data_IF_865812497214
#
_entry.id   IF_865812497214
#
_cell.length_a   1.000
_cell.length_b   1.000
_cell.length_c   1.000
_cell.angle_alpha   90.00
_cell.angle_beta   90.00
_cell.angle_gamma   90.00
#
_symmetry.space_group_name_H-M   'P 1'
#
loop_
_entity.id
_entity.type
_entity.pdbx_description
1 polymer ?
#
# COMPACT_ATOMS: atom_id res chain seq x y z
N UNK A 1 75.80 20.23 41.81
CA UNK A 1 75.55 19.23 41.09
C UNK A 1 75.82 19.34 39.23
N UNK A 2 77.14 19.94 38.93
CA UNK A 2 77.43 20.22 37.75
C UNK A 2 77.37 18.96 37.16
N UNK A 3 76.59 17.92 36.52
CA UNK A 3 77.34 17.15 35.57
C UNK A 3 77.91 17.33 34.04
N UNK A 4 78.87 17.16 33.56
CA UNK A 4 79.04 17.68 32.12
C UNK A 4 78.05 16.20 31.15
N UNK A 5 78.02 14.83 31.25
CA UNK A 5 77.35 14.32 31.02
C UNK A 5 75.63 13.89 30.70
N UNK A 6 75.34 14.94 31.69
CA UNK A 6 73.56 14.26 31.94
C UNK A 6 73.35 16.04 32.36
N UNK A 7 72.26 16.67 31.43
CA UNK A 7 71.89 17.76 31.33
C UNK A 7 70.02 17.46 31.61
N UNK A 8 69.79 17.59 32.96
CA UNK A 8 68.37 17.36 33.71
C UNK A 8 67.53 18.79 33.10
N UNK A 9 68.22 20.20 33.08
CA UNK A 9 67.58 21.60 32.11
C UNK A 9 67.03 21.22 30.93
N UNK A 10 67.80 20.65 30.17
CA UNK A 10 67.54 20.05 28.94
C UNK A 10 66.08 19.00 28.70
N UNK A 11 66.78 17.84 29.54
CA UNK A 11 65.69 16.91 29.70
C UNK A 11 64.22 17.25 30.29
N UNK A 12 64.52 18.23 30.94
CA UNK A 12 62.90 18.50 31.75
C UNK A 12 62.54 19.58 30.66
N UNK A 13 63.19 20.38 29.60
CA UNK A 13 62.65 21.19 29.01
C UNK A 13 62.07 20.85 27.56
N UNK A 14 62.74 19.20 27.38
CA UNK A 14 62.79 18.25 26.10
C UNK A 14 61.23 17.49 26.30
N UNK A 15 61.06 17.45 27.70
CA UNK A 15 59.84 16.55 28.32
C UNK A 15 58.27 17.20 28.23
N UNK A 16 58.55 19.17 28.63
CA UNK A 16 57.74 19.79 28.77
C UNK A 16 57.28 20.00 26.94
N UNK A 17 58.57 20.56 25.73
CA UNK A 17 58.13 20.58 24.36
C UNK A 17 57.77 19.17 23.86
N UNK A 18 57.86 17.83 24.74
CA UNK A 18 57.12 17.11 24.01
C UNK A 18 55.49 16.83 24.19
N UNK A 19 54.93 17.43 25.81
CA UNK A 19 53.48 17.36 26.04
C UNK A 19 53.39 18.91 25.22
N UNK A 20 53.65 20.11 24.64
CA UNK A 20 53.22 20.62 24.20
C UNK A 20 53.12 20.62 22.48
N UNK A 21 53.62 19.70 22.08
CA UNK A 21 53.50 19.29 20.47
C UNK A 21 52.63 18.23 20.98
N UNK A 22 52.36 17.15 21.72
CA UNK A 22 51.35 16.52 21.99
C UNK A 22 49.95 17.58 22.02
N UNK A 23 49.22 18.33 22.79
CA UNK A 23 48.46 18.99 22.80
C UNK A 23 48.08 20.11 21.88
N UNK A 24 49.54 20.81 21.03
CA UNK A 24 49.18 21.01 19.47
C UNK A 24 48.73 20.00 18.44
N UNK A 25 49.24 18.74 18.56
CA UNK A 25 48.65 17.82 17.90
C UNK A 25 47.04 17.63 17.85
N UNK A 26 46.64 17.50 19.30
CA UNK A 26 45.21 17.48 19.53
C UNK A 26 43.97 18.72 19.36
N UNK A 27 44.90 19.89 19.63
CA UNK A 27 43.68 21.02 19.24
C UNK A 27 43.77 21.00 17.74
N UNK A 28 45.54 20.67 17.01
CA UNK A 28 45.32 21.03 15.33
C UNK A 28 43.69 19.65 14.75
N UNK A 29 43.81 18.73 15.84
CA UNK A 29 42.92 17.55 15.23
C UNK A 29 41.46 18.07 15.42
N UNK A 30 41.55 18.68 16.72
CA UNK A 30 40.06 19.27 17.44
C UNK A 30 39.78 20.16 16.15
N UNK A 31 40.44 21.49 16.07
CA UNK A 31 40.37 22.26 14.39
C UNK A 31 39.75 21.56 13.30
N UNK A 32 40.59 20.83 12.68
CA UNK A 32 40.51 20.00 11.67
C UNK A 32 39.23 19.24 11.75
N UNK A 33 38.97 18.51 12.68
CA UNK A 33 37.60 17.85 12.53
C UNK A 33 36.13 18.35 12.67
N UNK A 34 36.47 19.56 13.62
CA UNK A 34 35.22 20.25 14.17
C UNK A 34 34.70 19.71 15.54
N UNK A 35 35.32 18.51 16.27
CA UNK A 35 35.01 17.51 17.28
C UNK A 35 35.97 17.59 17.86
N UNK A 36 35.73 17.53 19.37
CA UNK A 36 36.36 17.33 20.90
C UNK A 36 36.98 16.06 20.95
N UNK A 37 35.67 15.14 20.79
CA UNK A 37 35.79 13.47 20.55
C UNK A 37 35.72 13.47 19.35
N UNK A 38 36.62 12.91 18.57
CA UNK A 38 36.26 12.37 17.02
C UNK A 38 36.71 11.03 17.08
N UNK A 39 37.11 10.42 18.26
CA UNK A 39 37.22 8.96 17.74
C UNK A 39 37.31 8.18 19.62
N UNK A 40 37.41 6.38 19.79
CA UNK A 40 37.03 6.39 20.83
C UNK A 40 38.12 6.26 21.74
N UNK A 41 39.28 6.80 21.36
CA UNK A 41 40.82 7.01 22.09
C UNK A 41 40.63 8.10 22.82
N UNK A 42 39.47 9.29 22.09
CA UNK A 42 39.49 10.45 22.45
C UNK A 42 38.80 10.61 24.16
N UNK A 43 37.66 9.81 23.97
CA UNK A 43 36.50 9.14 24.88
C UNK A 43 35.80 8.37 24.66
N UNK A 44 35.72 7.09 25.27
CA UNK A 44 35.32 5.99 24.97
C UNK A 44 34.23 5.77 25.06
N UNK A 45 33.45 6.19 25.98
CA UNK A 45 32.11 6.40 26.47
C UNK A 45 31.23 7.33 26.11
N UNK A 46 31.76 8.43 25.84
CA UNK A 46 31.02 10.00 25.03
C UNK A 46 31.36 9.46 23.82
N UNK A 47 32.15 9.06 23.32
CA UNK A 47 32.02 8.27 21.87
C UNK A 47 31.19 7.66 21.12
N UNK A 48 31.22 6.38 22.27
CA UNK A 48 29.74 5.53 22.31
C UNK A 48 28.62 5.89 21.82
N UNK A 49 28.21 6.61 23.10
CA UNK A 49 27.04 7.42 23.46
C UNK A 49 26.52 8.13 22.02
N UNK A 50 27.27 9.22 21.69
CA UNK A 50 27.18 9.72 20.31
C UNK A 50 27.37 9.12 19.05
N UNK A 51 27.93 7.96 18.80
CA UNK A 51 27.56 7.56 17.85
C UNK A 51 26.48 6.78 17.81
N UNK A 52 25.94 6.07 18.45
CA UNK A 52 24.47 5.73 19.02
C UNK A 52 23.07 6.98 18.59
N UNK A 53 23.66 7.89 19.24
CA UNK A 53 22.31 8.84 18.64
C UNK A 53 22.84 9.26 17.34
N UNK A 54 24.35 9.37 16.71
CA UNK A 54 24.03 9.60 15.21
C UNK A 54 23.50 9.03 14.16
N UNK A 55 23.59 7.33 14.90
CA UNK A 55 22.55 6.07 14.22
C UNK A 55 21.58 5.94 14.16
N UNK A 56 20.79 6.65 15.40
CA UNK A 56 19.20 6.87 15.68
C UNK A 56 18.70 8.26 15.22
N UNK A 57 19.51 9.18 14.81
CA UNK A 57 19.35 10.38 13.80
C UNK A 57 19.37 9.82 12.34
N UNK A 58 20.23 9.11 12.00
CA UNK A 58 20.42 8.64 10.58
C UNK A 58 18.66 7.85 10.31
N UNK A 59 18.56 6.70 11.55
CA UNK A 59 17.40 6.26 10.90
C UNK A 59 16.25 7.26 11.18
N UNK A 60 16.03 7.97 11.98
CA UNK A 60 14.77 9.45 11.81
C UNK A 60 14.85 10.00 10.38
N UNK A 61 16.32 10.23 9.83
CA UNK A 61 16.04 10.76 8.37
C UNK A 61 15.33 9.24 7.47
N UNK A 62 15.73 8.65 7.55
CA UNK A 62 15.20 7.33 6.46
C UNK A 62 13.67 7.38 6.74
N UNK A 63 13.18 7.32 8.21
CA UNK A 63 12.11 7.01 8.49
C UNK A 63 10.80 8.48 8.12
N UNK A 64 11.85 9.94 8.03
CA UNK A 64 11.42 10.91 7.49
C UNK A 64 11.18 10.93 6.14
N UNK A 65 12.14 9.70 5.38
CA UNK A 65 11.95 9.63 4.01
C UNK A 65 10.60 8.88 3.55
N UNK A 66 10.22 7.90 4.32
CA UNK A 66 9.48 7.15 4.04
C UNK A 66 8.19 7.39 4.35
N UNK A 67 7.96 8.19 5.75
CA UNK A 67 6.74 9.23 5.71
C UNK A 67 6.43 9.93 4.87
N UNK A 68 7.59 10.81 3.68
CA UNK A 68 6.83 11.66 3.24
C UNK A 68 7.14 11.03 1.75
N UNK A 69 7.18 9.77 1.41
CA UNK A 69 6.48 8.87 0.54
C UNK A 69 4.68 8.38 1.02
N UNK A 70 4.94 7.83 1.95
CA UNK A 70 3.60 7.62 2.70
C UNK A 70 2.73 8.56 2.58
N UNK A 71 3.15 10.13 2.31
CA UNK A 71 2.02 11.28 2.80
C UNK A 71 2.16 11.29 1.18
N UNK A 72 2.62 11.08 0.10
CA UNK A 72 2.72 11.92 -1.26
C UNK A 72 1.42 10.36 -1.79
N UNK A 73 1.75 9.19 -1.29
CA UNK A 73 0.89 8.29 -1.50
C UNK A 73 -0.66 7.86 -1.60
N UNK A 74 -0.39 8.64 0.05
CA UNK A 74 -1.96 9.30 0.57
C UNK A 74 -2.96 9.68 -0.02
N UNK A 75 -1.98 11.55 -0.39
CA UNK A 75 -2.12 12.72 -0.97
C UNK A 75 -2.66 12.31 -2.50
N UNK A 76 -2.20 11.58 -3.25
CA UNK A 76 -2.82 10.97 -4.52
C UNK A 76 -4.10 10.27 -4.65
N UNK A 77 -4.46 9.62 -3.33
CA UNK A 77 -5.49 8.81 -3.02
C UNK A 77 -6.49 9.80 -2.59
N UNK A 78 -6.21 10.31 -1.83
CA UNK A 78 -7.09 11.40 -0.69
C UNK A 78 -7.84 12.62 -2.45
N UNK A 79 -6.56 13.11 -3.05
CA UNK A 79 -7.10 14.20 -4.08
C UNK A 79 -8.09 13.44 -5.32
N UNK A 80 -7.91 12.13 -5.51
CA UNK A 80 -8.48 10.97 -6.43
C UNK A 80 -10.03 11.12 -6.06
N UNK A 81 -9.90 10.94 -4.23
CA UNK A 81 -10.97 10.61 -3.73
C UNK A 81 -12.16 11.89 -3.64
N UNK A 82 -11.97 12.73 -3.15
CA UNK A 82 -12.30 14.37 -3.90
C UNK A 82 -12.52 15.19 -5.15
N UNK A 83 -12.04 14.35 -5.85
CA UNK A 83 -12.22 14.44 -7.50
C UNK A 83 -13.57 13.10 -7.95
N UNK A 84 -13.68 12.53 -7.10
CA UNK A 84 -14.93 11.33 -7.07
C UNK A 84 -15.68 11.72 -6.82
N UNK A 85 -15.97 12.38 -4.91
CA UNK A 85 -16.87 13.03 -4.51
C UNK A 85 -17.13 14.66 -5.90
N UNK A 86 -16.81 14.73 -6.65
CA UNK A 86 -17.11 16.32 -7.26
C UNK A 86 -18.23 15.41 -8.59
N UNK A 87 -17.45 14.50 -8.76
CA UNK A 87 -17.67 13.87 -10.39
C UNK A 87 -19.60 13.28 -9.51
N UNK A 88 -19.62 12.38 -8.33
CA UNK A 88 -21.01 12.17 -7.76
C UNK A 88 -21.74 13.36 -7.56
N UNK A 89 -21.25 14.38 -6.86
CA UNK A 89 -22.06 15.91 -7.28
C UNK A 89 -22.97 16.27 -8.58
N UNK A 90 -22.08 16.10 -9.62
CA UNK A 90 -22.44 16.68 -11.25
C UNK A 90 -23.39 15.26 -11.37
N UNK A 91 -23.05 13.96 -11.03
CA UNK A 91 -24.27 12.73 -11.40
C UNK A 91 -26.12 13.49 -10.90
N UNK A 92 -25.45 13.58 -9.58
CA UNK A 92 -26.74 14.14 -8.11
C UNK A 92 -26.86 15.00 -9.05
N UNK A 93 -26.32 16.45 -9.66
CA UNK A 93 -26.92 17.33 -10.10
C UNK A 93 -27.68 16.89 -11.97
N UNK A 94 -27.68 16.25 -12.11
CA UNK A 94 -27.97 15.33 -13.00
C UNK A 94 -29.17 14.61 -13.38
N UNK A 95 -29.38 14.02 -12.10
CA UNK A 95 -30.36 13.14 -11.37
C UNK A 95 -31.59 13.86 -10.97
N UNK A 96 -31.17 15.02 -10.56
CA UNK A 96 -32.11 16.04 -9.78
C UNK A 96 -32.64 17.47 -11.52
N UNK A 97 -31.97 17.25 -12.34
CA UNK A 97 -32.57 17.70 -13.64
C UNK A 97 -33.34 16.80 -14.01
N UNK A 98 -33.24 14.92 -14.30
CA UNK A 98 -34.08 14.52 -14.38
C UNK A 98 -35.59 13.90 -14.12
N UNK A 99 -35.31 14.56 -12.82
CA UNK A 99 -36.44 14.97 -12.44
C UNK A 99 -37.88 15.79 -12.56
N UNK A 100 -37.25 16.88 -13.42
CA UNK A 100 -38.42 17.34 -13.73
C UNK A 100 -39.05 17.08 -15.14
N UNK A 101 -40.56 17.36 -15.45
CA UNK A 101 -41.60 17.06 -16.28
C UNK A 101 -41.55 17.00 -17.66
N UNK A 102 -40.06 17.78 -18.19
CA UNK A 102 -39.99 18.19 -19.47
C UNK A 102 -38.95 18.31 -19.97
N UNK A 103 -37.41 17.52 -19.31
CA UNK A 103 -36.29 17.12 -19.79
C UNK A 103 -36.33 15.88 -20.55
N UNK A 104 -35.03 15.38 -21.38
CA UNK A 104 -34.70 14.75 -21.90
C UNK A 104 -33.81 13.91 -21.77
N UNK A 105 -34.19 12.98 -20.86
CA UNK A 105 -33.75 11.89 -19.52
C UNK A 105 -32.34 11.58 -20.56
N UNK A 106 -32.80 11.00 -22.14
CA UNK A 106 -32.19 9.94 -22.36
C UNK A 106 -30.66 11.04 -22.84
N UNK A 107 -30.50 12.04 -22.49
CA UNK A 107 -29.56 12.85 -22.80
C UNK A 107 -28.60 12.91 -21.34
N UNK A 108 -29.83 13.23 -20.14
CA UNK A 108 -29.25 13.45 -18.85
C UNK A 108 -28.51 12.14 -18.53
N UNK A 109 -28.94 10.93 -19.27
CA UNK A 109 -28.84 9.33 -18.86
C UNK A 109 -26.97 9.46 -19.34
N UNK A 110 -27.29 9.82 -20.52
CA UNK A 110 -25.92 9.90 -21.06
C UNK A 110 -24.44 10.74 -20.76
N UNK A 111 -25.26 11.93 -20.18
CA UNK A 111 -24.18 12.79 -19.27
C UNK A 111 -23.89 11.63 -18.06
N UNK A 112 -24.76 11.12 -17.26
CA UNK A 112 -24.32 10.56 -15.97
C UNK A 112 -23.64 9.76 -16.66
N UNK A 113 -23.60 8.82 -17.29
CA UNK A 113 -22.74 7.50 -17.93
C UNK A 113 -21.10 7.76 -18.23
N UNK A 114 -20.95 9.05 -18.70
CA UNK A 114 -19.84 9.80 -19.03
C UNK A 114 -19.23 9.86 -17.72
N UNK A 115 -19.81 10.91 -16.56
CA UNK A 115 -19.91 11.42 -15.53
C UNK A 115 -19.25 9.75 -14.67
N UNK A 116 -19.97 8.98 -14.73
CA UNK A 116 -19.29 7.28 -13.71
C UNK A 116 -18.13 7.00 -14.60
N UNK A 117 -17.75 7.05 -16.19
CA UNK A 117 -16.74 6.50 -16.62
C UNK A 117 -15.64 7.61 -16.18
N UNK A 118 -15.80 8.52 -15.74
CA UNK A 118 -14.85 9.34 -15.74
C UNK A 118 -14.39 9.12 -14.16
N UNK A 119 -15.16 8.64 -13.16
CA UNK A 119 -15.21 8.28 -11.81
C UNK A 119 -14.08 6.94 -12.01
N UNK A 120 -14.59 6.11 -12.53
CA UNK A 120 -13.68 4.95 -13.26
C UNK A 120 -12.49 5.17 -13.41
N UNK A 121 -12.02 6.23 -14.36
CA UNK A 121 -11.17 6.00 -14.91
C UNK A 121 -10.19 7.25 -13.88
N UNK A 122 -10.31 8.20 -12.80
CA UNK A 122 -9.87 8.84 -11.89
C UNK A 122 -9.59 7.56 -10.74
N UNK A 123 -10.16 6.80 -10.20
CA UNK A 123 -10.24 5.35 -9.42
C UNK A 123 -8.63 4.80 -9.92
N UNK A 124 -8.83 4.45 -11.69
CA UNK A 124 -8.13 3.43 -11.93
C UNK A 124 -6.65 4.13 -12.05
N UNK A 125 -6.72 4.94 -12.19
CA UNK A 125 -5.54 6.71 -12.23
C UNK A 125 -4.81 6.60 -11.30
N UNK A 126 -5.68 6.57 -10.22
CA UNK A 126 -5.36 7.24 -8.48
C UNK A 126 -3.71 6.18 -8.29
N UNK A 127 -2.92 6.12 -8.98
CA UNK A 127 -1.77 5.51 -8.35
C UNK A 127 -0.38 6.06 -8.10
N UNK A 128 0.40 5.74 -7.26
CA UNK A 128 1.84 6.07 -6.63
C UNK A 128 2.49 4.99 -6.77
N UNK A 129 3.95 4.81 -7.65
CA UNK A 129 4.56 4.17 -7.26
C UNK A 129 4.09 2.69 -7.90
N UNK A 130 2.91 2.25 -8.66
CA UNK A 130 2.00 0.70 -9.22
C UNK A 130 1.21 0.47 -7.70
N UNK A 131 0.81 1.26 -6.59
CA UNK A 131 0.15 1.06 -5.72
C UNK A 131 -1.57 2.13 -5.86
N UNK A 132 -2.36 1.86 -5.56
CA UNK A 132 -3.78 2.51 -5.93
C UNK A 132 -4.27 2.13 -4.50
N UNK A 133 -4.63 3.15 -3.37
CA UNK A 133 -5.56 3.35 -2.56
C UNK A 133 -6.76 3.21 -2.81
N UNK A 134 -7.53 3.33 -3.54
CA UNK A 134 -8.91 3.51 -4.26
C UNK A 134 -9.49 1.97 -4.75
N UNK A 135 -8.52 1.24 -5.00
CA UNK A 135 -8.86 -0.54 -5.42
C UNK A 135 -9.08 -1.13 -4.43
N UNK A 136 -9.48 -2.39 -4.59
CA UNK A 136 -9.00 -3.97 -3.67
C UNK A 136 -8.86 -3.70 -2.55
N UNK A 137 -8.52 -4.11 -1.25
CA UNK A 137 -8.57 -4.46 0.07
C UNK A 137 -7.46 -4.81 0.44
N UNK A 138 -6.91 -4.61 1.99
CA UNK A 138 -5.93 -4.50 2.52
C UNK A 138 -5.13 -3.05 3.10
N UNK A 139 -4.26 -2.86 4.08
CA UNK A 139 -3.83 -1.59 4.34
C UNK A 139 -1.89 -1.63 3.66
N UNK A 140 -2.38 -0.57 3.47
CA UNK A 140 -0.26 0.18 3.31
C UNK A 140 -0.09 0.54 4.73
N UNK A 141 1.39 0.19 4.77
CA UNK A 141 2.12 0.08 6.45
C UNK A 141 2.85 1.24 6.20
N UNK A 142 2.82 2.68 6.84
CA UNK A 142 3.99 3.36 6.43
C UNK A 142 5.04 3.41 7.88
N UNK A 143 6.26 3.49 7.64
CA UNK A 143 7.38 3.07 8.62
C UNK A 143 7.11 4.80 9.90
N UNK A 144 6.93 5.05 11.20
CA UNK A 144 6.39 6.04 11.69
C UNK A 144 7.74 6.50 12.96
N UNK A 145 7.94 5.47 13.16
CA UNK A 145 9.13 5.49 14.84
C UNK A 145 10.10 4.31 14.51
N UNK A 146 11.17 4.56 14.77
CA UNK A 146 12.68 3.86 15.59
C UNK A 146 12.10 3.72 17.12
N UNK A 147 12.21 2.75 18.04
CA UNK A 147 12.01 2.93 19.66
C UNK A 147 12.30 1.68 19.67
N UNK A 148 13.67 2.48 20.60
CA UNK A 148 14.36 1.67 21.59
C UNK A 148 14.47 1.37 22.52
N UNK A 149 14.19 -0.28 23.09
CA UNK A 149 13.65 -0.12 24.50
C UNK A 149 15.04 -0.23 25.24
N UNK A 150 14.88 -0.03 26.78
CA UNK A 150 15.87 -0.10 27.95
C UNK A 150 16.83 -1.63 27.78
N UNK A 151 16.94 -2.42 27.01
CA UNK A 151 17.48 -3.55 26.88
C UNK A 151 18.18 -3.70 25.59
N UNK A 152 18.29 -2.47 24.68
CA UNK A 152 19.11 -2.42 23.39
C UNK A 152 18.28 -3.01 22.20
N UNK A 153 16.99 -3.63 22.43
CA UNK A 153 16.41 -3.94 21.55
C UNK A 153 15.76 -2.84 20.98
N UNK A 154 15.39 -2.93 19.18
CA UNK A 154 14.95 -1.81 18.08
C UNK A 154 13.53 -2.26 17.69
N UNK A 155 12.56 -1.72 17.80
CA UNK A 155 11.30 -2.35 17.14
C UNK A 155 10.95 -0.79 16.25
N UNK A 156 9.97 -1.11 15.67
CA UNK A 156 9.20 0.28 14.47
C UNK A 156 7.82 0.01 14.63
N UNK A 157 7.72 1.49 14.97
CA UNK A 157 6.33 2.02 14.83
C UNK A 157 5.76 2.05 13.17
N UNK A 158 4.58 1.88 13.28
CA UNK A 158 3.49 1.86 11.56
C UNK A 158 2.94 2.84 11.94
N UNK A 159 2.34 3.64 10.79
CA UNK A 159 1.00 4.12 10.66
C UNK A 159 0.62 3.36 9.34
N UNK A 160 -0.68 2.68 9.90
CA UNK A 160 -1.86 1.80 8.69
C UNK A 160 -2.63 2.65 8.23
N UNK A 161 -2.46 2.55 6.84
CA UNK A 161 -3.73 3.41 5.97
C UNK A 161 -4.51 1.93 5.34
N UNK A 162 -5.93 2.22 5.52
CA UNK A 162 -6.87 0.81 4.76
C UNK A 162 -6.70 1.94 3.65
N UNK A 163 -6.88 1.21 2.82
CA UNK A 163 -7.30 1.22 0.94
C UNK A 163 -9.24 1.42 1.08
N UNK A 164 -9.40 1.96 0.30
CA UNK A 164 -10.89 2.73 0.45
C UNK A 164 -11.33 2.24 -1.09
N UNK A 165 -12.18 0.85 -1.25
CA UNK A 165 -12.27 0.65 -2.46
C UNK A 165 -13.39 1.41 -2.97
N UNK A 166 -13.02 2.28 -3.84
CA UNK A 166 -14.19 3.15 -4.75
C UNK A 166 -14.52 2.94 -6.01
N UNK A 167 -13.94 1.20 -6.48
CA UNK A 167 -14.25 0.82 -7.42
C UNK A 167 -16.25 0.87 -7.81
N UNK A 168 -16.61 0.70 -8.94
CA UNK A 168 -18.32 0.27 -9.46
C UNK A 168 -17.88 -1.14 -9.90
N UNK A 169 -17.35 -1.80 -9.87
CA UNK A 169 -17.29 -2.90 -9.68
C UNK A 169 -18.02 -3.92 -9.09
N UNK A 170 -19.42 -4.62 -9.25
CA UNK A 170 -20.31 -5.55 -8.42
C UNK A 170 -19.23 -6.23 -7.66
N UNK A 171 -19.36 -6.54 -6.55
CA UNK A 171 -19.77 -8.03 -5.54
C UNK A 171 -20.04 -9.07 -6.76
N UNK A 172 -19.22 -10.08 -6.80
CA UNK A 172 -19.66 -11.38 -8.27
C UNK A 172 -20.68 -11.45 -7.66
N UNK A 173 -21.75 -10.72 -8.79
CA UNK A 173 -23.24 -10.95 -9.00
C UNK A 173 -23.10 -12.01 -9.72
N UNK A 174 -24.38 -13.09 -9.28
CA UNK A 174 -24.69 -13.93 -9.93
C UNK A 174 -24.99 -13.60 -11.37
N UNK A 175 -23.61 -14.29 -11.99
CA UNK A 175 -23.67 -14.64 -13.87
C UNK A 175 -25.80 -14.60 -14.30
N UNK A 176 -25.79 -13.44 -14.91
CA UNK A 176 -26.75 -13.90 -15.58
C UNK A 176 -27.34 -14.99 -16.78
N UNK A 177 -27.22 -15.98 -15.97
CA UNK A 177 -27.94 -17.09 -16.84
C UNK A 177 -28.94 -16.52 -18.03
N UNK A 178 -29.07 -16.36 -19.04
CA UNK A 178 -30.30 -16.53 -19.78
C UNK A 178 -30.57 -18.00 -19.95
N UNK A 179 -31.94 -18.10 -20.48
CA UNK A 179 -32.71 -19.06 -21.49
C UNK A 179 -32.62 -17.95 -22.96
N UNK A 180 -32.47 -18.70 -23.31
CA UNK A 180 -32.30 -18.32 -25.30
C UNK A 180 -33.98 -17.95 -25.28
N UNK A 181 -34.21 -17.34 -24.58
CA UNK A 181 -35.72 -16.36 -24.88
C UNK A 181 -36.18 -15.80 -22.97
N UNK A 182 -36.05 -14.38 -22.99
CA UNK A 182 -35.91 -14.01 -21.53
C UNK A 182 -37.15 -14.47 -20.40
N UNK A 183 -36.44 -15.17 -19.46
CA UNK A 183 -37.50 -15.54 -18.01
C UNK A 183 -36.14 -15.91 -17.31
N UNK A 184 -36.69 -16.01 -15.94
CA UNK A 184 -36.63 -17.16 -14.63
C UNK A 184 -36.57 -18.24 -15.55
N UNK A 185 -34.69 -19.00 -15.32
CA UNK A 185 -35.25 -20.65 -15.24
C UNK A 185 -35.40 -20.98 -14.03
N UNK A 186 -37.21 -21.29 -14.43
CA UNK A 186 -37.68 -22.52 -13.68
C UNK A 186 -38.49 -23.21 -14.30
N UNK A 187 -38.12 -24.29 -14.21
CA UNK A 187 -39.48 -25.74 -14.82
C UNK A 187 -40.60 -25.46 -13.72
N UNK A 188 -41.48 -25.20 -14.31
CA UNK A 188 -42.96 -25.31 -13.82
C UNK A 188 -43.62 -26.11 -14.02
N UNK A 189 -43.48 -26.95 -13.67
CA UNK A 189 -44.40 -28.74 -13.34
C UNK A 189 -45.29 -28.53 -14.61
N UNK A 190 -45.17 -28.68 -15.83
CA UNK A 190 -45.88 -28.66 -16.94
C UNK A 190 -46.44 -30.04 -17.07
N UNK A 191 -47.75 -30.37 -16.92
CA UNK A 191 -48.56 -31.30 -17.25
C UNK A 191 -48.52 -31.68 -18.61
N UNK A 192 -47.56 -32.63 -18.85
CA UNK A 192 -46.83 -32.70 -20.70
C UNK A 192 -48.54 -33.80 -20.70
N UNK A 193 -48.65 -33.01 -22.32
CA UNK A 193 -49.76 -34.60 -22.75
C UNK A 193 -48.93 -35.06 -24.24
N UNK A 194 -48.98 -36.17 -24.32
CA UNK A 194 -48.55 -36.92 -25.20
C UNK A 194 -48.57 -36.77 -26.38
N UNK A 195 -47.71 -36.54 -27.17
CA UNK A 195 -47.57 -36.36 -28.92
C UNK A 195 -46.32 -36.56 -28.95
N UNK A 196 -45.70 -37.87 -28.86
CA UNK A 196 -45.24 -38.63 -29.74
C UNK A 196 -43.36 -38.06 -30.28
N UNK A 197 -42.10 -38.16 -28.85
CA UNK A 197 -40.99 -38.33 -28.99
C UNK A 197 -40.41 -37.99 -28.18
N UNK A 198 -40.34 -38.32 -26.86
CA UNK A 198 -39.30 -38.30 -25.77
C UNK A 198 -38.19 -37.53 -25.50
N UNK A 199 -37.63 -36.25 -26.15
CA UNK A 199 -36.51 -35.85 -25.91
C UNK A 199 -36.60 -34.25 -25.40
N UNK A 200 -36.80 -34.02 -23.62
CA UNK A 200 -36.75 -32.88 -23.70
C UNK A 200 -35.86 -32.31 -23.40
N UNK A 201 -35.32 -30.80 -24.40
CA UNK A 201 -34.06 -30.54 -24.35
C UNK A 201 -34.25 -29.07 -23.52
N UNK A 202 -33.41 -28.70 -22.66
CA UNK A 202 -33.16 -27.58 -21.80
C UNK A 202 -31.91 -27.01 -22.20
N UNK A 203 -31.87 -25.69 -22.46
CA UNK A 203 -30.47 -24.51 -23.22
C UNK A 203 -30.30 -24.09 -21.80
N UNK A 204 -28.92 -23.67 -21.31
CA UNK A 204 -28.46 -22.73 -20.73
C UNK A 204 -26.97 -21.90 -21.84
N UNK A 205 -27.53 -20.49 -21.93
CA UNK A 205 -26.32 -19.75 -23.06
C UNK A 205 -25.54 -18.92 -21.73
N UNK A 206 -24.53 -18.89 -22.36
CA UNK A 206 -23.34 -18.85 -21.11
C UNK A 206 -23.18 -17.06 -22.21
N UNK A 207 -22.74 -15.66 -21.16
CA UNK A 207 -22.75 -14.28 -22.03
C UNK A 207 -21.13 -14.58 -22.15
N UNK A 208 -21.25 -14.70 -23.53
CA UNK A 208 -20.00 -14.34 -24.42
C UNK A 208 -18.91 -12.54 -24.29
N UNK A 209 -20.03 -12.11 -23.87
CA UNK A 209 -19.90 -10.38 -23.90
C UNK A 209 -19.25 -10.13 -22.77
N UNK A 210 -18.89 -10.98 -21.95
CA UNK A 210 -18.24 -10.96 -20.26
C UNK A 210 -17.07 -11.81 -20.74
N UNK A 211 -15.85 -11.07 -19.83
CA UNK A 211 -14.36 -11.88 -19.62
C UNK A 211 -14.82 -12.87 -18.54
N UNK A 212 -14.52 -14.26 -18.60
CA UNK A 212 -14.64 -15.47 -17.43
C UNK A 212 -13.45 -15.00 -16.60
N UNK A 213 -14.16 -14.84 -15.36
CA UNK A 213 -13.21 -14.23 -14.53
C UNK A 213 -12.55 -15.87 -13.98
N UNK A 214 -11.14 -16.43 -13.50
CA UNK A 214 -10.43 -17.42 -12.76
C UNK A 214 -11.37 -17.70 -11.52
N UNK A 215 -11.92 -18.35 -11.41
CA UNK A 215 -12.97 -18.66 -10.07
C UNK A 215 -14.16 -18.55 -10.08
N UNK A 216 -14.63 -18.27 -11.23
CA UNK A 216 -16.12 -17.86 -11.80
C UNK A 216 -16.94 -19.48 -11.38
N UNK A 217 -17.85 -19.54 -10.48
CA UNK A 217 -18.24 -21.22 -10.35
C UNK A 217 -20.10 -21.31 -10.94
N UNK A 218 -20.04 -22.57 -11.69
CA UNK A 218 -21.40 -22.37 -12.27
C UNK A 218 -22.07 -23.57 -11.38
N UNK A 219 -23.37 -23.90 -10.65
CA UNK A 219 -23.81 -24.82 -10.05
C UNK A 219 -25.12 -25.05 -10.30
N UNK A 220 -25.79 -26.08 -11.38
CA UNK A 220 -26.37 -27.19 -11.95
C UNK A 220 -26.66 -27.97 -10.94
N UNK A 221 -28.59 -27.41 -10.34
CA UNK A 221 -29.00 -28.77 -9.75
C UNK A 221 -29.77 -29.21 -10.74
N UNK A 222 -29.67 -30.67 -10.70
CA UNK A 222 -30.51 -30.89 -11.66
C UNK A 222 -31.29 -32.70 -11.00
N UNK A 223 -32.42 -32.48 -10.49
CA UNK A 223 -33.28 -33.58 -10.23
C UNK A 223 -34.50 -33.68 -10.03
N UNK A 224 -35.03 -34.68 -9.27
CA UNK A 224 -36.40 -34.64 -9.35
C UNK A 224 -36.91 -34.60 -7.12
N UNK A 225 -35.64 -33.90 -6.90
CA UNK A 225 -35.24 -34.05 -5.22
C UNK A 225 -34.20 -33.71 -5.22
N UNK A 226 -33.98 -32.74 -3.37
CA UNK A 226 -32.70 -31.82 -3.03
C UNK A 226 -31.49 -32.18 -2.78
N UNK A 227 -30.96 -33.43 -4.41
CA UNK A 227 -30.17 -33.78 -3.56
C UNK A 227 -29.07 -34.25 -5.09
N UNK A 228 -28.60 -32.97 -5.87
CA UNK A 228 -27.42 -33.15 -6.74
C UNK A 228 -27.03 -31.57 -7.47
N UNK A 229 -26.14 -31.28 -7.01
CA UNK A 229 -25.88 -29.95 -7.63
C UNK A 229 -23.95 -30.60 -7.97
N UNK A 230 -24.03 -30.14 -9.32
CA UNK A 230 -22.73 -30.37 -10.02
C UNK A 230 -22.25 -28.87 -9.70
N UNK A 231 -21.50 -28.80 -9.44
CA UNK A 231 -20.76 -27.24 -9.12
C UNK A 231 -18.76 -27.29 -9.96
N UNK A 232 -19.17 -26.75 -11.41
CA UNK A 232 -17.99 -26.34 -12.08
C UNK A 232 -17.35 -24.85 -11.65
N UNK A 233 -15.64 -24.70 -11.54
CA UNK A 233 -14.76 -23.59 -11.30
C UNK A 233 -14.67 -23.72 -12.69
N UNK A 234 -14.48 -21.64 -12.82
CA UNK A 234 -13.09 -22.03 -13.90
C UNK A 234 -11.66 -21.63 -13.25
N UNK A 235 -10.75 -22.11 -14.53
CA UNK A 235 -9.62 -22.24 -13.77
C UNK A 235 -8.47 -20.62 -14.66
N UNK A 236 -7.88 -20.48 -14.41
CA UNK A 236 -6.61 -19.46 -15.18
C UNK A 236 -6.86 -19.62 -16.46
N UNK A 237 -7.41 -18.19 -17.29
CA UNK A 237 -6.97 -18.54 -18.76
C UNK A 237 -8.06 -19.21 -19.61
N UNK A 238 -8.91 -19.90 -18.98
CA UNK A 238 -9.83 -20.15 -19.86
C UNK A 238 -10.79 -19.81 -20.35
N UNK A 239 -11.49 -19.80 -21.56
CA UNK A 239 -12.00 -19.07 -22.84
C UNK A 239 -13.33 -19.84 -22.38
N UNK A 240 -14.69 -18.72 -22.32
CA UNK A 240 -16.19 -19.70 -22.11
C UNK A 240 -16.72 -20.48 -22.67
N UNK A 241 -15.92 -21.08 -23.62
CA UNK A 241 -16.07 -22.37 -24.51
C UNK A 241 -15.17 -23.68 -23.81
N UNK A 242 -14.36 -23.05 -23.25
CA UNK A 242 -13.16 -24.31 -22.80
C UNK A 242 -14.35 -24.56 -21.43
N UNK A 243 -14.83 -23.81 -20.93
CA UNK A 243 -15.53 -24.01 -19.50
C UNK A 243 -16.90 -24.25 -19.83
N UNK A 244 -17.55 -24.14 -21.12
CA UNK A 244 -19.05 -24.76 -21.15
C UNK A 244 -18.84 -26.04 -21.23
N UNK A 245 -17.36 -26.18 -21.89
CA UNK A 245 -17.01 -27.50 -22.21
C UNK A 245 -16.79 -28.38 -20.99
N UNK A 246 -16.48 -27.77 -20.14
CA UNK A 246 -16.03 -28.83 -18.59
C UNK A 246 -17.21 -28.60 -17.95
N UNK A 247 -18.52 -27.39 -17.88
CA UNK A 247 -19.54 -27.86 -17.32
C UNK A 247 -20.21 -29.31 -18.77
N UNK A 248 -20.24 -29.48 -19.45
CA UNK A 248 -20.94 -30.63 -20.34
C UNK A 248 -20.25 -31.77 -19.68
N UNK A 249 -18.59 -31.90 -19.73
CA UNK A 249 -17.86 -32.75 -19.30
C UNK A 249 -18.46 -33.28 -17.73
N UNK A 250 -18.46 -32.46 -16.70
CA UNK A 250 -18.86 -32.72 -15.05
C UNK A 250 -20.55 -33.54 -15.23
N UNK A 251 -21.68 -32.93 -16.12
CA UNK A 251 -22.94 -33.31 -16.04
C UNK A 251 -22.33 -34.97 -16.65
N UNK A 252 -21.69 -35.25 -17.67
CA UNK A 252 -21.93 -36.24 -18.14
C UNK A 252 -21.03 -37.59 -17.49
N UNK A 253 -19.55 -36.70 -16.82
CA UNK A 253 -18.96 -37.94 -16.14
C UNK A 253 -19.67 -37.91 -14.77
N UNK A 254 -20.91 -37.60 -14.30
CA UNK A 254 -21.31 -37.68 -12.82
C UNK A 254 -20.82 -39.25 -11.89
N UNK A 255 -19.51 -38.62 -11.46
CA UNK A 255 -18.48 -40.20 -11.05
C UNK A 255 -19.54 -40.78 -9.65
N UNK A 256 -20.70 -39.57 -9.37
CA UNK A 256 -21.48 -39.96 -8.18
C UNK A 256 -23.10 -40.62 -8.51
N UNK A 257 -23.24 -40.53 -9.22
CA UNK A 257 -24.43 -41.56 -9.58
C UNK A 257 -25.78 -40.92 -8.77
N UNK A 258 -25.50 -39.09 -9.15
CA UNK A 258 -26.69 -38.52 -8.45
C UNK A 258 -27.80 -37.82 -9.94
N UNK A 259 -27.59 -37.92 -11.23
CA UNK A 259 -28.09 -37.70 -12.37
C UNK A 259 -29.28 -39.06 -13.10
N UNK A 260 -30.36 -38.60 -13.03
CA UNK A 260 -31.42 -39.76 -13.64
C UNK A 260 -30.87 -40.40 -15.20
N UNK A 261 -30.67 -41.26 -14.83
CA UNK A 261 -30.39 -42.51 -16.07
C UNK A 261 -31.00 -42.07 -17.37
N UNK A 262 -29.84 -41.40 -17.94
CA UNK A 262 -30.48 -40.78 -19.27
C UNK A 262 -30.67 -39.18 -19.50
N UNK A 263 -29.85 -38.28 -18.51
CA UNK A 263 -30.03 -36.92 -18.60
C UNK A 263 -28.10 -36.71 -19.64
N UNK A 264 -27.92 -35.89 -20.25
CA UNK A 264 -26.48 -36.01 -20.87
C UNK A 264 -26.91 -34.22 -21.25
N UNK A 265 -25.58 -33.66 -21.13
CA UNK A 265 -25.22 -32.62 -21.58
C UNK A 265 -24.27 -32.60 -23.08
N UNK A 266 -24.50 -31.79 -24.16
CA UNK A 266 -23.44 -31.36 -25.05
C UNK A 266 -23.79 -30.07 -25.36
N UNK A 267 -22.66 -29.33 -25.85
CA UNK A 267 -22.64 -28.37 -26.04
C UNK A 267 -23.22 -28.13 -27.86
N UNK A 268 -23.75 -27.09 -28.30
CA UNK A 268 -24.19 -26.99 -29.71
C UNK A 268 -23.85 -26.14 -30.11
N UNK A 269 -23.66 -25.07 -29.59
CA UNK A 269 -22.42 -23.98 -30.01
C UNK A 269 -21.79 -23.29 -29.31
N UNK A 270 -19.94 -22.61 -29.23
CA UNK A 270 -19.44 -22.62 -28.13
C UNK A 270 -19.95 -22.31 -26.68
N UNK A 271 -20.66 -21.04 -26.70
CA UNK A 271 -21.01 -20.41 -25.61
C UNK A 271 -23.00 -21.61 -25.22
N UNK A 272 -23.31 -22.71 -25.56
CA UNK A 272 -24.53 -22.66 -25.06
C UNK A 272 -24.25 -24.79 -24.78
N UNK A 273 -24.86 -24.49 -23.86
CA UNK A 273 -25.26 -25.70 -22.93
C UNK A 273 -26.64 -26.22 -23.13
N UNK A 274 -26.60 -27.40 -24.07
CA UNK A 274 -27.47 -28.22 -24.28
C UNK A 274 -27.88 -29.24 -23.23
N UNK A 275 -28.48 -29.71 -22.78
CA UNK A 275 -28.88 -30.36 -21.51
C UNK A 275 -30.58 -31.56 -21.76
N UNK A 276 -30.19 -33.00 -22.36
CA UNK A 276 -31.08 -33.82 -22.78
C UNK A 276 -31.45 -34.64 -21.63
N UNK A 277 -32.97 -34.81 -21.35
CA UNK A 277 -33.09 -36.14 -20.92
C UNK A 277 -33.56 -36.85 -21.80
N UNK A 278 -33.02 -38.34 -21.71
CA UNK A 278 -33.57 -39.46 -22.67
C UNK A 278 -34.74 -40.38 -21.96
N UNK A 279 -34.81 -40.45 -20.54
CA UNK A 279 -35.75 -41.45 -19.95
C UNK A 279 -36.82 -40.97 -19.86
N UNK A 280 -37.48 -39.72 -20.61
CA UNK A 280 -38.96 -39.30 -20.14
C UNK A 280 -40.01 -40.62 -19.90
N UNK A 281 -40.15 -41.26 -19.09
CA UNK A 281 -41.40 -42.15 -19.00
C UNK A 281 -42.19 -40.85 -18.96
N UNK A 282 -43.90 -41.56 -19.51
CA UNK A 282 -44.58 -40.82 -19.61
C UNK A 282 -45.59 -40.72 -18.40
N UNK A 283 -45.68 -39.46 -17.37
CA UNK A 283 -46.45 -39.49 -16.30
C UNK A 283 -45.19 -39.40 -14.88
N UNK A 284 -44.02 -39.83 -15.11
CA UNK A 284 -43.22 -39.42 -14.04
C UNK A 284 -42.92 -37.55 -13.80
N UNK A 285 -42.02 -37.60 -12.40
CA UNK A 285 -41.49 -36.21 -11.92
C UNK A 285 -40.61 -36.14 -13.07
N UNK A 286 -40.70 -34.47 -14.02
CA UNK A 286 -39.63 -34.28 -14.79
C UNK A 286 -38.54 -33.08 -13.51
N UNK A 287 -37.42 -33.82 -14.25
CA UNK A 287 -36.08 -32.96 -14.18
C UNK A 287 -36.43 -31.64 -13.50
N UNK A 288 -35.91 -31.20 -12.47
CA UNK A 288 -36.33 -30.12 -12.40
C UNK A 288 -34.47 -29.05 -12.34
N UNK A 289 -34.13 -28.40 -13.42
CA UNK A 289 -32.97 -27.87 -13.00
C UNK A 289 -32.99 -26.61 -12.81
N UNK A 290 -32.02 -25.77 -12.10
CA UNK A 290 -32.05 -24.62 -11.59
C UNK A 290 -30.25 -24.57 -11.18
N UNK A 291 -29.79 -23.29 -12.20
CA UNK A 291 -28.43 -23.17 -12.62
C UNK A 291 -28.38 -21.85 -11.94
N UNK A 292 -27.25 -21.52 -11.55
CA UNK A 292 -26.72 -20.27 -10.63
C UNK A 292 -25.47 -20.38 -11.27
N UNK A 293 -24.98 -19.62 -11.93
CA UNK A 293 -23.44 -18.99 -11.84
C UNK A 293 -23.40 -18.06 -10.50
N UNK A 294 -22.07 -17.89 -10.00
CA UNK A 294 -21.51 -17.13 -9.13
C UNK A 294 -19.91 -16.65 -9.56
N UNK A 295 -19.96 -15.22 -10.02
CA UNK A 295 -18.83 -14.91 -9.94
C UNK A 295 -17.87 -14.86 -8.62
N UNK A 296 -16.51 -15.05 -8.84
CA UNK A 296 -15.85 -15.01 -7.94
C UNK A 296 -16.16 -13.50 -6.72
N UNK A 297 -16.03 -13.95 -5.50
CA UNK A 297 -16.22 -12.34 -4.63
C UNK A 297 -14.70 -11.89 -4.69
N UNK A 298 -15.64 -10.90 -5.87
CA UNK A 298 -14.28 -9.27 -6.03
C UNK A 298 -14.80 -8.74 -4.43
N UNK A 299 -13.99 -7.89 -3.71
CA UNK A 299 -14.30 -7.08 -2.56
C UNK A 299 -15.15 -6.00 -3.67
N UNK A 300 -16.15 -5.97 -2.72
CA UNK A 300 -17.10 -4.67 -3.33
C UNK A 300 -16.59 -3.83 -3.17
N UNK A 301 -16.81 -3.07 -4.28
CA UNK A 301 -16.62 -1.55 -4.44
C UNK A 301 -17.45 -0.69 -3.48
N UNK A 302 -17.23 0.48 -2.63
CA UNK A 302 -18.20 1.54 -2.23
C UNK A 302 -19.10 2.09 -3.09
N UNK A 303 -19.51 2.25 -4.16
CA UNK A 303 -19.79 2.51 -5.04
C UNK A 303 -20.23 1.57 -6.42
N UNK A 304 -20.55 0.08 -5.52
CA UNK A 304 -20.88 -0.90 -6.44
C UNK A 304 -22.28 -0.37 -6.96
N UNK A 305 -22.89 -0.41 -8.12
CA UNK A 305 -24.29 -0.19 -8.90
C UNK A 305 -24.11 1.09 -9.20
N UNK A 306 -23.34 2.11 -9.16
CA UNK A 306 -23.30 3.69 -10.42
C UNK A 306 -23.83 2.90 -11.14
N UNK A 307 -22.83 2.31 -11.85
CA UNK A 307 -22.81 1.97 -13.34
C UNK A 307 -24.46 1.21 -13.32
N UNK A 308 -25.38 0.74 -12.86
CA UNK A 308 -26.91 0.67 -13.08
C UNK A 308 -27.90 2.07 -12.67
N UNK A 309 -27.52 2.82 -12.25
CA UNK A 309 -28.15 4.66 -12.34
C UNK A 309 -28.98 4.47 -13.70
N UNK A 310 -30.42 4.48 -13.81
CA UNK A 310 -31.49 5.26 -14.17
C UNK A 310 -31.93 5.74 -14.27
N UNK A 311 -32.07 6.91 -14.97
CA UNK A 311 -32.92 8.12 -14.80
C UNK A 311 -33.92 8.22 -16.30
N UNK A 312 -34.19 7.05 -17.00
CA UNK A 312 -34.37 7.12 -18.25
C UNK A 312 -35.86 6.43 -18.14
N UNK A 313 -36.18 5.79 -17.31
CA UNK A 313 -37.15 4.94 -17.49
C UNK A 313 -38.59 5.27 -17.05
N UNK A 314 -38.45 6.21 -15.80
CA UNK A 314 -39.91 6.38 -14.95
C UNK A 314 -39.30 7.94 -13.80
N UNK A 315 -40.29 8.50 -13.57
CA UNK A 315 -40.29 9.38 -12.25
C UNK A 315 -39.50 8.88 -11.18
N UNK A 316 -40.04 7.18 -10.99
CA UNK A 316 -39.80 6.17 -9.40
C UNK A 316 -38.59 5.88 -9.86
N UNK A 317 -37.53 5.38 -11.10
CA UNK A 317 -36.89 5.16 -11.27
C UNK A 317 -35.32 6.57 -10.98
N UNK A 318 -35.74 7.74 -11.50
CA UNK A 318 -34.59 9.20 -11.09
C UNK A 318 -35.27 9.52 -9.42
N UNK A 319 -36.12 8.91 -8.73
CA UNK A 319 -35.82 9.09 -7.53
C UNK A 319 -34.99 7.83 -6.34
N UNK A 320 -35.30 7.00 -7.11
CA UNK A 320 -34.63 5.57 -6.11
C UNK A 320 -32.74 6.29 -6.92
N UNK A 321 -32.71 6.43 -8.46
CA UNK A 321 -30.95 6.96 -8.17
C UNK A 321 -31.14 8.26 -7.51
N UNK A 322 -31.89 9.35 -7.09
CA UNK A 322 -30.94 10.12 -6.19
C UNK A 322 -31.12 9.45 -4.76
N UNK A 323 -31.92 8.16 -4.15
CA UNK A 323 -31.67 7.94 -3.00
C UNK A 323 -30.15 7.08 -3.01
N UNK A 324 -29.99 6.20 -3.99
CA UNK A 324 -28.56 5.40 -4.45
C UNK A 324 -27.31 6.59 -4.32
N UNK A 325 -27.55 8.07 -4.96
CA UNK A 325 -26.40 8.71 -5.25
C UNK A 325 -26.02 9.56 -3.76
N UNK A 326 -27.08 9.88 -3.06
CA UNK A 326 -26.48 10.08 -1.54
C UNK A 326 -26.11 9.16 -1.23
N UNK A 327 -26.06 7.93 -0.76
CA UNK A 327 -25.25 6.69 -0.28
C UNK A 327 -24.10 6.66 -0.60
N UNK A 328 -23.69 6.67 -1.93
CA UNK A 328 -22.38 6.83 -2.92
C UNK A 328 -21.82 8.02 -2.16
N UNK A 329 -22.16 9.38 -2.19
CA UNK A 329 -21.74 10.68 -1.93
C UNK A 329 -21.09 10.36 -0.72
N UNK A 330 -21.90 9.70 0.17
CA UNK A 330 -21.60 9.88 2.13
C UNK A 330 -19.98 8.78 1.96
N UNK A 331 -20.49 7.23 1.39
CA UNK A 331 -18.82 6.24 1.27
C UNK A 331 -18.13 7.03 0.66
N UNK A 332 -18.13 8.18 -0.57
CA UNK A 332 -17.20 8.82 -0.81
C UNK A 332 -16.49 9.91 -0.47
N UNK A 333 -17.53 10.58 0.43
CA UNK A 333 -16.97 11.35 1.56
C UNK A 333 -16.06 10.80 2.50
N UNK A 334 -16.65 9.94 3.60
CA UNK A 334 -16.19 8.66 4.24
C UNK A 334 -14.65 8.72 3.87
N UNK A 335 -14.26 7.99 2.67
CA UNK A 335 -13.47 7.72 2.37
C UNK A 335 -12.21 8.78 2.12
N UNK A 336 -13.31 9.89 1.25
CA UNK A 336 -11.84 10.94 1.20
C UNK A 336 -11.71 11.90 2.65
N UNK A 337 -12.48 11.54 3.95
CA UNK A 337 -12.49 11.68 5.27
C UNK A 337 -11.31 10.71 5.52
N UNK A 338 -11.09 9.79 5.52
CA UNK A 338 -10.20 8.75 6.17
C UNK A 338 -9.29 8.98 5.46
N UNK A 339 -8.79 9.01 4.39
CA UNK A 339 -7.64 9.55 3.80
C UNK A 339 -6.92 11.11 4.69
N UNK A 340 -7.48 12.32 4.47
CA UNK A 340 -7.81 13.33 4.80
C UNK A 340 -7.07 13.27 6.64
N UNK A 341 -7.72 12.57 7.49
CA UNK A 341 -7.13 12.02 8.56
C UNK A 341 -5.62 11.27 8.88
N UNK A 342 -5.74 10.69 7.57
CA UNK A 342 -4.40 9.29 7.85
C UNK A 342 -3.03 10.26 7.62
N UNK A 343 -3.35 11.46 6.49
CA UNK A 343 -2.99 12.39 5.67
C UNK A 343 -2.14 13.26 7.22
N UNK A 344 -2.86 13.51 7.61
CA UNK A 344 -2.90 14.85 9.44
C UNK A 344 -2.09 14.40 9.91
N UNK A 345 -2.61 13.04 10.11
CA UNK A 345 -1.56 12.07 11.35
C UNK A 345 -0.40 11.77 10.55
N UNK A 346 -0.03 11.49 9.08
CA UNK A 346 1.72 11.34 8.64
C UNK A 346 2.32 12.61 9.07
N UNK A 347 1.69 14.02 8.10
CA UNK A 347 2.32 15.09 8.24
C UNK A 347 2.53 15.54 9.91
N UNK A 348 2.03 15.14 11.00
CA UNK A 348 2.38 15.64 12.36
C UNK A 348 3.30 15.03 12.81
N UNK A 349 3.64 13.39 12.38
CA UNK A 349 4.37 12.75 12.50
C UNK A 349 5.93 12.77 11.82
N UNK A 350 5.70 13.32 10.84
CA UNK A 350 6.94 13.84 9.88
C UNK A 350 7.61 15.00 10.76
N UNK A 351 6.60 16.22 11.07
CA UNK A 351 7.21 17.41 12.50
C UNK A 351 7.82 16.62 12.92
N UNK A 352 6.98 15.52 14.00
CA UNK A 352 7.93 15.56 15.49
C UNK A 352 9.42 14.36 15.00
N UNK A 353 9.31 13.42 14.20
CA UNK A 353 11.02 13.28 13.93
C UNK A 353 11.57 14.09 13.39
N UNK A 354 11.33 14.82 12.30
CA UNK A 354 11.96 16.39 12.06
C UNK A 354 12.57 17.16 13.71
N UNK A 355 11.57 17.45 14.65
CA UNK A 355 11.76 18.15 15.70
C UNK A 355 12.93 17.27 16.52
N UNK A 356 12.37 15.93 17.04
CA UNK A 356 13.37 14.91 17.42
C UNK A 356 14.69 14.79 16.89
N UNK A 357 14.99 14.64 15.41
CA UNK A 357 16.25 14.56 14.96
C UNK A 357 16.91 15.82 15.00
N UNK A 358 16.66 17.26 14.85
CA UNK A 358 17.20 18.30 15.34
C UNK A 358 17.68 18.36 17.03
N UNK A 359 16.62 18.03 17.93
CA UNK A 359 16.93 17.88 19.02
C UNK A 359 18.39 16.53 19.35
N UNK A 360 17.99 15.40 18.84
CA UNK A 360 19.49 15.02 19.15
C UNK A 360 20.46 15.48 18.86
N UNK A 361 20.58 15.89 17.08
CA UNK A 361 21.51 16.76 16.72
C UNK A 361 22.06 17.64 17.99
N UNK A 362 21.38 18.12 18.39
CA UNK A 362 21.96 19.74 19.10
C UNK A 362 22.23 18.89 20.26
N UNK A 363 21.95 18.14 21.09
CA UNK A 363 22.77 17.01 22.20
C UNK A 363 23.89 16.56 21.96
N UNK A 364 23.91 15.46 20.47
CA UNK A 364 25.16 15.43 20.01
C UNK A 364 26.37 16.10 19.73
N UNK A 365 25.52 17.51 19.18
CA UNK A 365 26.46 18.64 19.02
C UNK A 365 27.63 18.99 20.14
N UNK A 366 26.86 19.28 21.32
CA UNK A 366 26.86 19.54 22.91
C UNK A 366 28.07 18.75 23.74
N UNK A 367 28.21 17.12 22.98
CA UNK A 367 28.87 16.24 23.77
C UNK A 367 29.83 15.88 22.38
N UNK A 368 30.25 16.31 21.53
CA UNK A 368 31.47 15.87 20.52
C UNK A 368 31.69 17.24 19.92
N UNK A 369 31.50 18.39 19.68
CA UNK A 369 31.82 19.49 19.18
C UNK A 369 32.83 20.22 19.83
N UNK A 370 33.36 20.91 19.19
CA UNK A 370 34.26 22.02 19.20
C UNK A 370 34.30 23.11 19.58
N UNK A 371 34.65 24.16 20.20
CA UNK A 371 34.41 25.51 20.30
C UNK A 371 35.30 25.64 19.64
N UNK A 372 35.13 26.36 18.47
CA UNK A 372 36.81 26.84 17.42
C UNK A 372 37.27 28.00 17.92
N UNK A 373 36.81 28.68 18.55
CA UNK A 373 37.18 29.89 18.73
C UNK A 373 38.28 29.35 19.93
N UNK A 374 37.58 29.24 21.09
CA UNK A 374 38.46 28.91 21.98
C UNK A 374 40.10 27.70 22.09
N UNK A 375 39.56 26.40 20.77
CA UNK A 375 40.72 25.66 20.21
C UNK A 375 41.55 26.36 19.38
N UNK A 376 41.26 27.45 18.54
CA UNK A 376 42.05 28.94 17.98
C UNK A 376 42.91 29.53 19.02
N UNK A 377 42.62 30.01 19.76
CA UNK A 377 43.52 30.73 21.35
C UNK A 377 44.37 29.56 21.57
N UNK A 378 43.95 28.71 21.51
CA UNK A 378 44.93 27.32 22.37
C UNK A 378 45.77 27.20 21.42
N UNK A 379 45.20 26.82 19.97
CA UNK A 379 46.47 26.48 18.84
C UNK A 379 47.66 27.75 18.75
N UNK A 380 47.32 29.11 19.15
CA UNK A 380 48.34 30.16 19.11
C UNK A 380 48.96 29.90 20.56
N UNK A 381 48.45 29.73 21.49
CA UNK A 381 49.17 29.84 22.75
C UNK A 381 49.43 28.56 22.56
N UNK A 382 49.60 27.60 21.87
CA UNK A 382 50.92 26.43 22.03
C UNK A 382 51.59 26.39 21.06
N UNK A 383 51.79 27.32 20.01
CA UNK A 383 52.55 27.78 19.10
C UNK A 383 53.47 28.46 19.73
N UNK A 384 53.38 29.45 20.13
CA UNK A 384 54.12 30.52 21.15
C UNK A 384 54.97 29.38 21.85
N UNK A 385 54.13 28.59 22.76
CA UNK A 385 54.69 27.65 23.93
C UNK A 385 55.85 26.93 22.96
N UNK A 386 55.62 26.41 21.85
CA UNK A 386 56.30 25.69 21.18
C UNK A 386 57.65 26.30 20.96
N UNK A 387 57.42 27.67 20.49
CA UNK A 387 58.68 28.75 20.19
C UNK A 387 59.58 28.40 21.33
N UNK A 388 58.91 29.31 22.32
CA UNK A 388 59.36 29.45 23.95
C UNK A 388 60.38 28.12 24.90
N UNK A 389 59.40 27.03 24.01
CA UNK A 389 60.14 25.95 24.67
C UNK A 389 61.51 25.30 23.87
N UNK A 390 61.15 25.85 22.41
CA UNK A 390 62.82 25.50 21.46
C UNK A 390 63.76 26.52 22.10
N UNK A 391 63.22 28.04 22.42
CA UNK A 391 64.40 28.74 22.61
C UNK A 391 64.84 28.14 24.21
N UNK A 392 64.14 27.73 25.02
CA UNK A 392 64.66 27.19 26.60
C UNK A 392 65.40 25.75 26.55
N UNK A 393 64.91 25.00 25.70
CA UNK A 393 65.51 24.15 25.28
C UNK A 393 67.11 24.16 24.43
N UNK A 394 67.23 25.59 23.74
CA UNK A 394 68.39 26.15 23.46
C UNK A 394 69.56 26.08 24.07
N UNK A 395 68.82 27.38 25.05
CA UNK A 395 69.43 27.78 26.19
C UNK A 395 69.60 27.24 27.19
N UNK A 396 69.23 25.71 27.59
CA UNK A 396 69.23 24.24 28.24
C UNK A 396 70.56 23.69 27.83
N UNK A 397 70.95 23.69 26.34
CA UNK A 397 72.13 22.78 25.40
C UNK A 397 73.17 23.53 26.19
N UNK A 398 73.06 25.13 25.93
CA UNK A 398 74.06 26.27 26.48
C UNK A 398 74.79 26.33 27.79
N UNK A 399 73.86 25.80 28.71
CA UNK A 399 74.98 25.42 29.60
C UNK A 399 75.61 24.97 30.36
N UNK A 400 76.12 23.61 29.86
CA UNK A 400 77.20 22.88 29.76
C UNK A 400 78.48 23.54 29.09
N UNK A 401 78.34 24.56 28.06
CA UNK A 401 79.97 25.19 27.55
C UNK A 401 80.05 26.34 28.50
N UNK A 402 79.06 27.04 29.27
CA UNK A 402 79.55 27.83 29.64
C UNK A 402 80.17 27.52 31.12
N UNK A 403 80.37 25.96 31.29
CA UNK A 403 81.60 25.30 32.19
C UNK A 403 82.33 25.12 31.62
N UNK A 404 82.38 24.55 30.35
CA UNK A 404 83.25 24.59 29.76
C UNK A 404 84.56 25.60 29.48
N UNK A 405 83.93 26.91 29.26
CA UNK A 405 85.05 28.13 29.24
C UNK A 405 85.41 28.20 30.40
N UNK A 406 85.48 27.72 31.70
CA UNK A 406 86.02 27.81 32.73
C UNK A 406 87.39 27.29 33.33
N UNK A 407 87.22 25.60 31.99
CA UNK A 407 88.55 24.57 31.85
C UNK A 407 89.53 25.20 30.79
N UNK A 408 89.04 26.30 30.04
CA UNK A 408 90.05 26.94 28.87
C UNK A 408 91.08 28.02 29.41
#
# INVERSE_FOLDING_TARGET
MSSINTNLGAMVALDTLKGINKNLGQVQNEIATGKSINSAKDNAALWSIATVMETDVAGFEQIGNSLNLGSATVGVARTAAEEVVTNLKDIRDSIIAAQEGNVDRGKLQTDINESVAQIQSTVAGAQFNGQNLLTGEGNIEILSSLNRDSNGAVSTGKITVARQNLTTDAVGSSGSLSSGDGGNITFVNDTYTPNASPTDVGSLVFDTSAELTTGTSTTLNLGTGAGGAITVVSTEGQTVEEYVTAIAAAINDDVNGVLDAGVSATVSSGNVLSIEDTDVTAGTTQVTMTATQTKPATPAGLLEGLDALDVSTSDSTAAQALTDIEGFLTSAIDAAAAFGSKQGRIDSQISFVSSLGDSLKAGISTLTDANLEEASARLQALQVQQQLGVQALSIANQAPQALLSLFR
#
